data_IF_149412472409
#
_entry.id   IF_149412472409
#
_cell.length_a   1.000
_cell.length_b   1.000
_cell.length_c   1.000
_cell.angle_alpha   90.00
_cell.angle_beta   90.00
_cell.angle_gamma   90.00
#
_symmetry.space_group_name_H-M   'P 1'
#
loop_
_entity.id
_entity.type
_entity.pdbx_description
1 polymer ?
#
# COMPACT_ATOMS: atom_id res chain seq x y z
N UNK A 1 -4.41 -21.26 25.14
CA UNK A 1 -4.27 -20.15 26.37
C UNK A 1 -4.72 -18.94 24.90
N UNK A 2 -5.60 -18.68 24.94
CA UNK A 2 -5.69 -17.08 24.27
C UNK A 2 -5.20 -16.19 25.04
N UNK A 3 -3.60 -16.16 24.69
CA UNK A 3 -3.28 -15.11 25.04
C UNK A 3 -3.82 -13.40 24.75
N UNK A 4 -4.50 -13.21 25.93
CA UNK A 4 -5.24 -11.75 26.02
C UNK A 4 -4.09 -10.59 25.61
N UNK A 5 -4.27 -9.96 24.50
CA UNK A 5 -3.38 -9.10 23.82
C UNK A 5 -3.50 -7.70 24.99
N UNK A 6 -2.09 -7.38 25.01
CA UNK A 6 -1.99 -5.76 26.32
C UNK A 6 -2.67 -4.98 25.94
N UNK A 7 -3.69 -4.60 24.30
CA UNK A 7 -4.06 -3.51 23.92
C UNK A 7 -5.61 -3.24 24.77
N UNK A 8 -5.84 -3.41 25.79
CA UNK A 8 -6.77 -3.48 26.76
C UNK A 8 -8.68 -3.17 25.94
N UNK A 9 -8.49 -4.22 25.38
CA UNK A 9 -9.45 -4.66 24.19
C UNK A 9 -10.55 -5.15 25.12
N UNK A 10 -12.10 -4.74 25.25
CA UNK A 10 -12.97 -5.39 25.89
C UNK A 10 -14.06 -6.34 25.78
N UNK A 11 -13.73 -7.86 26.32
CA UNK A 11 -14.36 -8.80 25.97
C UNK A 11 -15.55 -9.04 26.76
N UNK A 12 -16.70 -9.80 26.41
CA UNK A 12 -16.87 -10.07 25.12
C UNK A 12 -16.81 -9.04 23.90
N UNK A 13 -16.37 -9.42 22.78
CA UNK A 13 -16.04 -8.30 21.64
C UNK A 13 -17.51 -8.36 21.48
N UNK A 14 -18.50 -7.34 21.52
CA UNK A 14 -19.73 -6.76 21.59
C UNK A 14 -19.96 -5.15 20.34
N UNK A 15 -20.97 -5.60 19.12
CA UNK A 15 -21.14 -4.73 18.06
C UNK A 15 -21.34 -3.30 18.23
N UNK A 16 -21.91 -2.83 19.65
CA UNK A 16 -21.93 -1.63 20.34
C UNK A 16 -20.39 -1.64 20.96
N UNK A 17 -19.30 -2.05 21.61
CA UNK A 17 -18.27 -1.97 21.77
C UNK A 17 -17.10 -1.96 20.48
N UNK A 18 -17.60 -2.74 19.45
CA UNK A 18 -16.82 -2.73 18.36
C UNK A 18 -15.94 -1.53 17.95
N UNK A 19 -16.64 -0.27 18.01
CA UNK A 19 -15.88 0.87 17.70
C UNK A 19 -14.56 1.65 18.72
N UNK A 20 -14.99 1.70 19.57
CA UNK A 20 -14.28 1.69 20.49
C UNK A 20 -12.82 0.69 20.87
N UNK A 21 -13.25 -0.55 20.71
CA UNK A 21 -11.98 -1.77 20.47
C UNK A 21 -11.29 -1.00 19.38
N UNK A 22 -11.74 -1.09 18.19
CA UNK A 22 -11.02 -0.96 16.87
C UNK A 22 -10.06 0.66 17.35
N UNK A 23 -10.65 1.40 17.70
CA UNK A 23 -10.00 2.77 18.06
C UNK A 23 -8.69 1.99 19.21
N UNK A 24 -8.88 1.35 19.51
CA UNK A 24 -7.48 0.76 20.29
C UNK A 24 -6.74 0.38 19.97
N UNK A 25 -7.15 -0.36 18.83
CA UNK A 25 -5.73 -1.10 18.35
C UNK A 25 -5.64 -0.41 17.21
N UNK A 26 -5.83 0.67 16.75
CA UNK A 26 -5.49 1.45 15.14
C UNK A 26 -4.25 1.76 15.53
N UNK A 27 -3.93 2.26 16.22
CA UNK A 27 -2.50 2.92 16.80
C UNK A 27 -1.07 2.34 16.58
N UNK A 28 -1.53 1.25 18.06
CA UNK A 28 -0.81 -0.03 17.80
C UNK A 28 -0.25 -0.59 16.48
N UNK A 29 -1.55 -1.16 15.73
CA UNK A 29 -1.31 -2.12 14.25
C UNK A 29 -0.70 -1.10 13.25
N UNK A 30 -1.68 0.14 13.31
CA UNK A 30 -0.81 1.02 12.51
C UNK A 30 0.79 1.57 12.67
N UNK A 31 1.33 1.87 13.93
CA UNK A 31 2.70 1.94 14.01
C UNK A 31 3.57 0.87 13.71
N UNK A 32 3.08 -0.23 14.66
CA UNK A 32 3.96 -1.60 14.93
C UNK A 32 3.93 -2.80 13.57
N UNK A 33 2.76 -2.79 13.32
CA UNK A 33 2.48 -3.72 11.99
C UNK A 33 2.85 -2.73 10.55
N UNK A 34 2.09 -1.76 10.40
CA UNK A 34 2.01 -1.03 9.20
C UNK A 34 3.18 -0.27 8.83
N UNK A 35 3.71 0.60 9.91
CA UNK A 35 5.10 1.00 9.30
C UNK A 35 6.06 0.08 9.62
N UNK A 36 6.37 -1.03 10.29
CA UNK A 36 7.45 -2.45 9.73
C UNK A 36 6.95 -2.84 8.09
N UNK A 37 5.62 -3.44 7.90
CA UNK A 37 5.32 -3.57 6.32
C UNK A 37 5.72 -2.56 5.50
N UNK A 38 5.86 -0.89 5.68
CA UNK A 38 6.24 -0.39 5.30
C UNK A 38 7.44 0.25 4.73
N UNK A 39 8.45 -0.01 5.56
CA UNK A 39 9.72 0.11 5.98
C UNK A 39 10.52 -1.24 5.33
N UNK A 40 9.47 -2.69 5.41
CA UNK A 40 10.12 -3.75 4.19
C UNK A 40 10.26 -3.44 3.40
N UNK A 41 8.95 -3.37 2.79
CA UNK A 41 8.40 -2.13 1.14
C UNK A 41 9.58 -1.22 1.04
N UNK A 42 10.13 -0.08 1.35
CA UNK A 42 10.93 0.80 1.13
C UNK A 42 12.17 -0.12 0.85
N UNK A 43 13.19 -0.45 1.79
CA UNK A 43 14.02 -0.37 2.13
C UNK A 43 15.06 0.27 2.32
N UNK A 44 16.55 0.13 2.02
CA UNK A 44 17.18 1.21 2.51
C UNK A 44 17.48 2.49 1.49
N UNK A 45 16.49 2.32 -0.05
CA UNK A 45 17.35 3.44 -1.22
C UNK A 45 15.59 3.53 -1.30
N UNK A 46 14.86 3.44 -1.02
CA UNK A 46 13.45 4.29 -1.59
C UNK A 46 12.89 4.98 -0.89
N UNK A 47 12.16 6.07 -1.19
CA UNK A 47 11.52 6.72 -0.27
C UNK A 47 10.03 6.27 -0.15
N UNK A 48 9.23 6.70 0.53
CA UNK A 48 7.75 6.08 1.06
C UNK A 48 7.12 6.77 -0.17
N UNK A 49 7.30 7.79 -0.85
CA UNK A 49 6.20 8.24 -2.15
C UNK A 49 6.90 6.66 -3.47
N UNK A 50 7.42 6.52 -3.42
CA UNK A 50 8.37 6.36 -4.70
C UNK A 50 8.05 4.76 -4.10
N UNK A 51 8.15 3.88 -3.31
CA UNK A 51 7.42 2.71 -2.84
C UNK A 51 6.28 2.29 -3.42
N UNK A 52 5.02 3.69 -2.85
CA UNK A 52 3.44 3.27 -3.02
C UNK A 52 3.87 3.55 -4.59
N UNK A 53 4.74 4.39 -5.94
CA UNK A 53 4.36 4.56 -6.65
C UNK A 53 4.72 3.37 -7.43
N UNK A 54 5.91 2.53 -6.91
CA UNK A 54 5.87 1.20 -7.91
C UNK A 54 5.26 0.36 -7.39
N UNK A 55 4.54 0.12 -5.85
CA UNK A 55 3.61 -0.69 -5.46
C UNK A 55 2.41 -0.06 -6.30
N UNK A 56 1.92 0.80 -7.01
CA UNK A 56 0.89 0.90 -7.39
C UNK A 56 0.98 0.53 -9.19
N UNK A 57 2.00 1.07 -9.88
CA UNK A 57 2.37 0.11 -11.26
C UNK A 57 2.10 -1.41 -11.16
N UNK A 58 3.15 -1.96 -9.97
CA UNK A 58 2.73 -3.23 -9.86
C UNK A 58 1.44 -4.06 -9.73
N UNK A 59 0.31 -3.38 -8.80
CA UNK A 59 -0.63 -4.11 -8.20
C UNK A 59 -1.68 -3.79 -9.41
N UNK A 60 -2.01 -2.34 -9.59
CA UNK A 60 -3.01 -1.69 -10.53
C UNK A 60 -2.70 -1.54 -12.12
N UNK A 61 -1.57 -1.72 -12.20
CA UNK A 61 -1.16 -1.45 -13.76
C UNK A 61 -1.65 -2.62 -14.51
N UNK A 62 -1.35 -2.49 -15.92
CA UNK A 62 -1.76 -3.31 -17.31
C UNK A 62 -0.56 -4.33 -16.79
N UNK A 63 -0.80 -5.65 -16.30
CA UNK A 63 0.39 -6.29 -16.47
C UNK A 63 1.08 -6.11 -15.61
N UNK A 64 0.92 -5.54 -14.69
CA UNK A 64 2.19 -4.94 -13.29
C UNK A 64 3.13 -4.04 -13.44
N UNK A 65 3.11 -3.83 -14.72
CA UNK A 65 4.17 -2.66 -15.62
C UNK A 65 4.00 -1.52 -15.94
N UNK A 66 2.61 -0.76 -16.25
CA UNK A 66 2.39 0.57 -17.22
C UNK A 66 1.14 0.94 -16.41
N UNK A 67 0.98 2.27 -16.21
CA UNK A 67 -0.26 2.62 -15.65
C UNK A 67 -0.30 4.38 -16.16
N UNK A 68 -1.61 4.77 -16.37
CA UNK A 68 -1.74 6.06 -16.55
C UNK A 68 -1.32 7.07 -15.39
N UNK A 69 -0.50 8.09 -15.74
CA UNK A 69 -0.34 9.39 -15.29
C UNK A 69 -1.46 9.48 -14.29
N UNK A 70 -2.68 10.04 -14.62
CA UNK A 70 -3.75 10.22 -13.81
C UNK A 70 -4.35 9.18 -13.00
N UNK A 71 -3.73 7.73 -13.15
CA UNK A 71 -4.69 6.99 -11.94
C UNK A 71 -3.50 7.45 -11.10
N UNK A 72 -2.10 7.11 -10.85
CA UNK A 72 -1.24 7.84 -9.96
C UNK A 72 -1.75 8.99 -9.61
N UNK A 73 -2.04 9.43 -9.74
CA UNK A 73 -2.58 10.98 -9.35
C UNK A 73 -3.72 11.12 -8.32
N UNK A 74 -4.90 10.33 -9.05
CA UNK A 74 -5.57 10.05 -8.00
C UNK A 74 -5.33 9.08 -6.87
N UNK A 75 -4.97 8.56 -7.01
CA UNK A 75 -5.00 7.60 -5.70
C UNK A 75 -3.91 7.69 -4.82
N UNK A 76 -2.71 8.59 -5.33
CA UNK A 76 -1.90 9.36 -4.17
C UNK A 76 -2.35 10.61 -3.79
N UNK A 77 -3.43 11.17 -4.60
CA UNK A 77 -4.26 12.33 -3.76
C UNK A 77 -5.38 12.19 -2.66
N UNK A 78 -6.10 10.56 -3.19
CA UNK A 78 -6.46 9.97 -2.05
C UNK A 78 -5.98 9.22 -0.75
N UNK A 79 -4.84 8.99 -1.15
CA UNK A 79 -4.12 8.32 0.22
C UNK A 79 -2.91 8.85 0.97
N UNK A 80 -2.48 10.21 -0.01
CA UNK A 80 -1.34 11.16 0.65
C UNK A 80 -1.63 12.23 1.01
N UNK A 81 -2.76 13.02 0.60
CA UNK A 81 -2.95 14.52 0.10
C UNK A 81 -1.81 15.12 -0.84
N UNK A 82 -1.33 14.58 -1.29
CA UNK A 82 -0.17 15.08 -2.39
C UNK A 82 -1.05 16.18 -3.92
N UNK A 83 -0.59 16.75 -3.96
CA UNK A 83 -0.72 17.50 -5.17
C UNK A 83 0.33 17.03 -6.15
N UNK A 84 -0.48 17.60 -7.49
CA UNK A 84 0.25 17.00 -8.95
C UNK A 84 1.88 17.88 -9.00
N UNK A 85 1.75 18.62 -8.31
CA UNK A 85 3.50 19.31 -8.57
C UNK A 85 4.29 18.42 -7.80
N UNK A 86 3.43 18.00 -6.29
CA UNK A 86 4.77 16.92 -5.76
C UNK A 86 4.86 15.49 -6.40
N UNK A 87 3.55 14.99 -6.98
CA UNK A 87 3.77 14.03 -7.97
C UNK A 87 4.44 14.12 -9.01
N UNK A 88 4.59 15.01 -9.62
CA UNK A 88 5.38 15.38 -10.75
C UNK A 88 6.82 15.54 -10.47
N UNK A 89 7.29 15.72 -9.55
CA UNK A 89 8.53 15.62 -8.72
C UNK A 89 9.45 14.17 -8.38
N UNK A 90 8.65 13.88 -7.75
CA UNK A 90 8.88 12.36 -7.44
C UNK A 90 8.59 11.64 -8.89
N UNK A 91 7.99 11.44 -9.56
CA UNK A 91 7.84 10.45 -11.46
C UNK A 91 9.10 11.29 -11.42
N UNK A 92 9.50 12.55 -12.15
CA UNK A 92 10.96 12.78 -12.65
C UNK A 92 12.14 12.15 -12.12
N UNK A 93 11.83 12.27 -10.99
CA UNK A 93 13.23 11.80 -10.03
C UNK A 93 13.23 10.27 -9.89
N UNK A 94 12.67 9.43 -10.11
CA UNK A 94 12.37 7.90 -10.41
C UNK A 94 12.36 8.04 -11.84
N UNK A 95 12.10 8.47 -12.78
CA UNK A 95 12.50 8.53 -14.29
C UNK A 95 13.89 9.29 -14.84
N UNK A 96 14.45 9.70 -13.53
CA UNK A 96 16.11 10.26 -14.13
C UNK A 96 17.22 9.24 -14.38
N UNK A 97 18.36 9.24 -15.00
CA UNK A 97 19.19 8.23 -14.76
C UNK A 97 19.95 7.65 -14.04
N UNK A 98 20.09 8.15 -13.05
CA UNK A 98 20.26 7.95 -11.62
C UNK A 98 19.67 6.72 -10.91
N UNK A 99 18.39 6.84 -10.64
CA UNK A 99 17.40 5.81 -10.47
C UNK A 99 17.02 5.19 -11.40
N UNK A 100 16.89 5.47 -12.47
CA UNK A 100 16.19 4.80 -13.58
C UNK A 100 15.40 3.76 -13.73
N UNK A 101 13.67 4.49 -12.47
CA UNK A 101 13.09 3.12 -12.14
C UNK A 101 12.08 3.05 -12.97
N UNK A 102 11.78 4.32 -13.71
CA UNK A 102 10.54 3.90 -14.68
C UNK A 102 10.92 4.71 -16.23
N UNK A 103 9.85 4.34 -16.76
CA UNK A 103 10.29 5.56 -18.06
C UNK A 103 8.54 6.32 -18.14
N UNK A 104 8.88 7.31 -18.61
CA UNK A 104 7.45 8.23 -18.82
C UNK A 104 6.99 8.35 -20.63
N UNK A 105 6.12 8.01 -20.92
CA UNK A 105 5.98 8.42 -22.20
C UNK A 105 4.71 8.88 -22.44
N UNK A 106 4.35 9.56 -24.32
CA UNK A 106 3.28 9.53 -24.41
C UNK A 106 2.22 8.54 -24.36
N UNK A 107 1.02 8.54 -24.23
CA UNK A 107 0.08 7.49 -24.53
C UNK A 107 0.01 7.24 -26.06
N UNK A 108 0.41 6.40 -26.54
CA UNK A 108 -0.33 5.75 -28.21
C UNK A 108 -1.90 6.20 -28.65
N UNK A 109 -2.66 6.38 -27.81
CA UNK A 109 -4.29 6.71 -27.82
C UNK A 109 -4.56 8.24 -27.79
N UNK A 110 -3.57 9.18 -26.98
CA UNK A 110 -3.73 10.54 -26.59
C UNK A 110 -2.30 10.99 -26.35
N UNK A 111 -2.22 12.04 -27.08
CA UNK A 111 -0.64 12.97 -27.03
C UNK A 111 -0.81 13.46 -25.56
N UNK A 112 -2.14 13.99 -24.76
CA UNK A 112 -2.13 14.68 -23.67
C UNK A 112 -1.85 13.88 -22.54
N UNK A 113 -2.21 12.40 -22.55
CA UNK A 113 -2.29 11.63 -21.60
C UNK A 113 -0.91 10.94 -21.69
N UNK A 114 0.06 10.80 -20.26
CA UNK A 114 1.10 9.79 -20.03
C UNK A 114 0.99 8.84 -19.46
N UNK A 115 1.91 7.89 -20.05
CA UNK A 115 1.89 6.44 -19.12
C UNK A 115 3.08 6.48 -18.70
N UNK A 116 3.21 5.72 -17.32
CA UNK A 116 4.47 5.44 -16.35
C UNK A 116 4.59 3.94 -16.49
N UNK A 117 5.55 3.57 -17.13
CA UNK A 117 6.06 2.23 -17.52
C UNK A 117 7.43 2.10 -16.57
N UNK A 118 7.18 1.05 -15.87
CA UNK A 118 8.64 0.30 -14.86
C UNK A 118 9.13 0.03 -16.35
N UNK A 119 10.90 0.55 -15.86
CA UNK A 119 12.34 -0.34 -16.89
C UNK A 119 12.45 -1.73 -15.88
N UNK A 120 13.71 -2.19 -16.63
CA UNK A 120 13.94 -3.21 -15.85
C UNK A 120 14.75 -3.46 -14.76
N UNK A 121 15.22 -2.11 -14.65
CA UNK A 121 15.94 -1.91 -13.40
C UNK A 121 14.43 -2.11 -12.07
N UNK A 122 13.46 -1.12 -12.47
CA UNK A 122 12.57 -1.02 -12.01
C UNK A 122 11.64 -2.22 -11.54
N UNK A 123 11.44 -2.95 -12.47
CA UNK A 123 10.72 -4.20 -12.37
C UNK A 123 11.59 -5.34 -11.71
N UNK A 124 12.56 -5.32 -11.69
CA UNK A 124 13.61 -5.99 -10.46
C UNK A 124 13.43 -5.18 -9.07
N UNK A 125 13.97 -3.83 -9.00
CA UNK A 125 13.09 -3.40 -7.40
C UNK A 125 11.94 -3.53 -7.01
N UNK A 126 11.06 -3.97 -8.02
CA UNK A 126 9.69 -3.88 -7.33
C UNK A 126 9.75 -5.25 -6.56
N UNK A 127 10.33 -6.60 -7.74
CA UNK A 127 10.28 -8.04 -6.91
C UNK A 127 11.13 -8.17 -5.56
N UNK A 128 12.16 -7.49 -5.52
CA UNK A 128 12.80 -7.19 -4.69
C UNK A 128 12.11 -6.59 -2.88
N UNK A 129 11.09 -5.29 -3.66
CA UNK A 129 10.20 -5.19 -2.45
C UNK A 129 9.30 -5.79 -1.82
N UNK A 130 9.07 -7.03 -3.06
CA UNK A 130 7.89 -8.04 -2.58
C UNK A 130 8.98 -9.28 -1.72
N UNK A 131 9.56 -9.38 -1.90
CA UNK A 131 10.44 -10.56 -1.81
C UNK A 131 10.94 -10.38 -0.03
N UNK A 132 11.27 -8.98 0.08
CA UNK A 132 11.90 -8.84 1.31
C UNK A 132 10.02 -8.42 1.87
N UNK A 133 9.19 -8.21 1.87
CA UNK A 133 7.93 -8.00 2.28
C UNK A 133 7.59 -9.28 2.71
N UNK A 134 6.90 -10.04 1.93
CA UNK A 134 6.62 -11.47 2.26
C UNK A 134 7.50 -12.21 3.08
N UNK A 135 8.81 -12.34 3.28
CA UNK A 135 9.76 -12.93 3.99
C UNK A 135 9.61 -12.31 5.49
N UNK A 136 9.35 -11.10 5.71
CA UNK A 136 9.29 -10.58 6.98
C UNK A 136 7.23 -10.74 7.13
N UNK A 137 6.53 -10.96 6.49
CA UNK A 137 5.03 -11.38 6.76
C UNK A 137 5.18 -12.64 7.15
N UNK A 138 5.76 -12.81 6.34
CA UNK A 138 5.49 -14.89 7.14
C UNK A 138 6.24 -14.84 8.32
N UNK A 139 6.88 -14.31 8.77
CA UNK A 139 7.59 -14.63 10.43
C UNK A 139 6.26 -14.28 11.16
N UNK A 140 5.30 -13.29 10.72
CA UNK A 140 4.40 -13.29 11.38
C UNK A 140 3.09 -14.13 11.38
N UNK A 141 2.68 -14.76 9.84
CA UNK A 141 2.05 -15.88 9.28
C UNK A 141 2.19 -17.10 10.20
N UNK A 142 3.85 -17.38 10.31
CA UNK A 142 4.14 -18.78 10.93
C UNK A 142 3.51 -18.75 12.21
N UNK A 143 2.99 -17.77 13.28
CA UNK A 143 2.31 -18.08 14.14
C UNK A 143 0.93 -17.61 14.51
N UNK A 144 0.63 -17.56 13.32
CA UNK A 144 -1.05 -17.66 13.49
C UNK A 144 -1.52 -19.59 12.69
N UNK A 145 -2.87 -19.51 13.02
CA UNK A 145 -3.31 -20.62 12.22
C UNK A 145 -4.21 -20.36 11.34
N UNK A 146 -4.31 -21.47 10.03
CA UNK A 146 -4.75 -20.62 8.91
C UNK A 146 -5.88 -20.32 9.07
N UNK A 147 -7.20 -20.89 9.98
CA UNK A 147 -7.99 -20.02 10.25
C UNK A 147 -7.86 -19.21 10.58
N UNK A 148 -7.26 -18.34 11.71
CA UNK A 148 -7.17 -17.10 11.65
C UNK A 148 -5.90 -16.32 10.55
N UNK A 149 -5.75 -16.47 10.00
CA UNK A 149 -4.89 -16.31 8.29
C UNK A 149 -6.39 -15.92 7.48
N UNK A 150 -6.88 -17.09 7.24
CA UNK A 150 -8.52 -17.02 6.13
C UNK A 150 -9.08 -15.56 6.80
N UNK A 151 -9.63 -15.51 8.48
CA UNK A 151 -10.60 -15.09 8.80
C UNK A 151 -9.63 -13.25 8.83
N UNK A 152 -8.64 -13.04 8.87
CA UNK A 152 -8.03 -11.78 9.07
C UNK A 152 -8.35 -11.33 7.55
N UNK A 153 -7.49 -11.87 6.61
CA UNK A 153 -7.57 -11.69 5.24
C UNK A 153 -9.39 -11.36 4.37
N UNK A 154 -10.46 -12.15 4.86
CA UNK A 154 -11.30 -11.97 4.63
C UNK A 154 -12.02 -10.74 5.39
N UNK A 155 -11.53 -10.45 6.58
CA UNK A 155 -12.25 -9.15 7.32
C UNK A 155 -11.36 -7.70 6.55
N UNK A 156 -10.09 -8.24 6.08
CA UNK A 156 -9.32 -6.89 5.69
C UNK A 156 -10.49 -6.07 4.57
N UNK A 157 -10.29 -7.73 3.50
CA UNK A 157 -11.21 -7.25 2.58
C UNK A 157 -12.12 -6.60 2.49
N UNK A 158 -13.55 -7.32 3.49
CA UNK A 158 -14.17 -6.80 3.58
C UNK A 158 -15.08 -5.09 4.08
N UNK A 159 -13.74 -4.89 5.00
CA UNK A 159 -13.68 -3.07 5.58
C UNK A 159 -12.85 -2.49 4.12
N UNK A 160 -12.00 -3.01 3.25
CA UNK A 160 -11.38 -2.29 2.08
C UNK A 160 -12.70 -1.83 1.38
N UNK A 161 -13.48 -3.17 0.58
CA UNK A 161 -14.79 -2.81 -0.03
C UNK A 161 -15.69 -1.93 0.59
N UNK A 162 -16.28 -2.26 1.60
CA UNK A 162 -17.31 -1.20 2.59
C UNK A 162 -16.80 0.38 2.10
N UNK A 163 -14.95 0.45 2.56
CA UNK A 163 -14.90 1.59 2.06
C UNK A 163 -14.37 2.27 0.90
N UNK A 164 -14.01 1.55 0.27
CA UNK A 164 -14.07 1.84 -1.28
C UNK A 164 -15.35 2.18 -1.92
N UNK A 165 -16.20 1.61 -1.92
CA UNK A 165 -17.28 1.53 -2.12
C UNK A 165 -18.05 2.73 -2.00
N UNK A 166 -17.95 3.59 -1.36
CA UNK A 166 -18.16 5.21 -1.05
C UNK A 166 -19.31 5.11 0.09
N UNK A 167 -19.49 4.28 0.71
CA UNK A 167 -20.70 3.96 1.64
C UNK A 167 -20.43 4.53 3.11
N UNK A 168 -18.62 4.69 3.44
CA UNK A 168 -18.12 5.49 4.38
C UNK A 168 -17.39 6.72 3.90
N UNK A 169 -17.54 7.96 3.81
CA UNK A 169 -16.77 8.88 3.14
C UNK A 169 -15.25 8.81 4.14
N UNK A 170 -14.24 9.00 3.27
CA UNK A 170 -12.83 8.80 3.80
C UNK A 170 -12.73 10.41 4.67
N UNK A 171 -13.16 11.20 4.24
CA UNK A 171 -12.91 12.73 4.68
C UNK A 171 -14.04 13.44 5.27
N UNK A 172 -13.85 13.61 6.42
CA UNK A 172 -15.06 14.18 7.18
C UNK A 172 -15.93 15.54 6.89
#
# INVERSE_FOLDING_TARGET
>A
VKQQSDFGIDYPIKRETAPKNFLKLFYPFHYSVGMAVEKHLSGPDLTRHQTVILWMIHSKGENGHTIHRKTIERLIGEWYDLGSPAISKVLRAMADKDLNLISIKESETSAREKVIRLTKKGQATVNEMINRTEAFIGLISDKLTDEEIEAGMEFMSRVGAIVESGLVSRRP
#
